data_IF_076784587279
#
_entry.id   IF_076784587279
#
_cell.length_a   1.000
_cell.length_b   1.000
_cell.length_c   1.000
_cell.angle_alpha   90.00
_cell.angle_beta   90.00
_cell.angle_gamma   90.00
#
_symmetry.space_group_name_H-M   'P 1'
#
loop_
_entity.id
_entity.type
_entity.pdbx_description
1 polymer ?
#
# COMPACT_ATOMS: atom_id res chain seq x y z
N UNK A 1 2.76 -0.06 25.58
CA UNK A 1 2.37 0.55 23.96
C UNK A 1 1.18 -0.43 23.75
N UNK A 2 0.08 0.39 23.31
CA UNK A 2 -0.96 -0.16 22.77
C UNK A 2 -0.51 -0.90 21.36
N UNK A 3 -1.30 -2.30 21.20
CA UNK A 3 -1.14 -2.64 20.04
C UNK A 3 -1.62 -1.55 18.27
N UNK A 4 -1.02 -1.25 17.89
CA UNK A 4 -1.16 -0.39 16.67
C UNK A 4 -2.28 -1.80 15.83
N UNK A 5 -3.35 -1.36 15.09
CA UNK A 5 -4.04 -2.40 14.21
C UNK A 5 -3.23 -2.37 12.68
N UNK A 6 -3.35 -3.86 12.38
CA UNK A 6 -2.81 -4.03 10.82
C UNK A 6 -3.54 -3.47 9.98
N UNK A 7 -2.95 -3.49 8.88
CA UNK A 7 -3.70 -3.11 7.66
C UNK A 7 -5.27 -3.45 7.12
N UNK A 8 -5.38 -4.91 7.47
CA UNK A 8 -6.62 -5.30 7.35
C UNK A 8 -7.73 -5.05 8.39
N UNK A 9 -7.29 -5.46 9.88
CA UNK A 9 -8.05 -4.64 10.68
C UNK A 9 -8.38 -3.35 10.92
N UNK A 10 -7.31 -2.15 10.50
CA UNK A 10 -8.13 -1.30 10.32
C UNK A 10 -8.75 -1.02 9.10
N UNK A 11 -8.82 -1.53 7.94
CA UNK A 11 -9.66 -1.50 7.18
C UNK A 11 -11.16 -2.38 7.70
N UNK A 12 -11.45 -2.92 8.57
CA UNK A 12 -12.36 -3.43 9.17
C UNK A 12 -13.00 -2.48 10.59
N UNK A 13 -12.18 -1.62 10.50
CA UNK A 13 -12.63 0.51 11.40
C UNK A 13 -13.46 1.13 10.70
N UNK A 14 -13.27 0.70 9.50
CA UNK A 14 -13.62 1.92 8.73
C UNK A 14 -14.38 1.64 7.51
N UNK A 15 -14.41 0.46 7.08
CA UNK A 15 -15.16 0.26 6.34
C UNK A 15 -16.73 -0.44 6.19
N UNK A 16 -17.70 -0.85 5.79
CA UNK A 16 -19.06 -1.23 5.72
C UNK A 16 -18.55 -2.73 5.81
N UNK A 17 -19.11 -3.52 6.40
CA UNK A 17 -19.32 -4.31 6.81
C UNK A 17 -19.41 -5.10 5.45
N UNK A 18 -18.43 -6.14 5.15
CA UNK A 18 -17.63 -7.10 4.21
C UNK A 18 -17.94 -6.66 2.52
N UNK A 19 -17.61 -5.13 2.50
CA UNK A 19 -17.58 -4.94 1.34
C UNK A 19 -16.31 -4.32 0.90
N UNK A 20 -15.33 -4.97 1.48
CA UNK A 20 -13.73 -4.57 1.11
C UNK A 20 -13.76 -5.89 0.15
N UNK A 21 -13.16 -5.61 -1.20
CA UNK A 21 -12.49 -6.29 -2.32
C UNK A 21 -11.11 -6.08 -2.25
N UNK A 22 -10.03 -6.95 -2.59
CA UNK A 22 -8.63 -6.31 -2.75
C UNK A 22 -8.76 -6.03 -4.55
N UNK A 23 -7.96 -5.02 -4.59
CA UNK A 23 -7.73 -4.87 -6.00
C UNK A 23 -6.17 -5.84 -6.99
N UNK A 24 -6.87 -6.26 -8.17
CA UNK A 24 -5.05 -6.82 -8.64
C UNK A 24 -4.28 -5.70 -8.51
N UNK A 25 -2.77 -6.61 -8.58
CA UNK A 25 -1.33 -5.44 -8.92
C UNK A 25 -0.60 -6.71 -9.57
N UNK A 26 0.34 -5.79 -10.10
CA UNK A 26 0.96 -6.60 -10.85
C UNK A 26 2.48 -7.26 -9.65
N UNK A 27 2.37 -8.27 -10.06
CA UNK A 27 3.10 -9.62 -9.26
C UNK A 27 4.34 -10.21 -10.06
N UNK A 28 5.44 -10.39 -9.61
CA UNK A 28 6.46 -11.06 -10.25
C UNK A 28 7.63 -12.14 -9.06
N UNK A 29 8.60 -12.59 -9.84
CA UNK A 29 9.48 -13.15 -9.31
C UNK A 29 10.53 -12.24 -8.78
N UNK A 30 11.61 -12.05 -7.25
CA UNK A 30 12.32 -11.04 -7.39
C UNK A 30 13.67 -12.35 -7.68
N UNK A 31 14.54 -11.53 -7.63
CA UNK A 31 16.19 -11.94 -7.86
C UNK A 31 16.27 -12.26 -6.16
N UNK A 32 17.09 -13.21 -6.04
CA UNK A 32 17.93 -13.22 -4.27
C UNK A 32 18.07 -12.15 -3.83
N UNK A 33 17.65 -12.37 -2.59
CA UNK A 33 17.99 -11.51 -1.66
C UNK A 33 17.65 -9.40 -2.43
N UNK A 34 16.53 -9.58 -3.42
CA UNK A 34 15.62 -8.46 -3.92
C UNK A 34 16.94 -7.78 -4.84
N UNK A 35 16.39 -6.72 -5.30
CA UNK A 35 16.94 -5.79 -6.68
C UNK A 35 18.68 -5.57 -6.76
N UNK A 36 19.05 -5.48 -5.32
CA UNK A 36 20.26 -5.20 -4.70
C UNK A 36 21.03 -6.26 -4.72
N UNK A 37 20.80 -7.22 -3.90
CA UNK A 37 21.27 -8.85 -3.29
C UNK A 37 21.63 -7.92 -1.70
N UNK A 38 20.63 -7.23 -0.81
CA UNK A 38 20.86 -7.05 0.08
C UNK A 38 20.81 -8.23 0.88
N UNK A 39 21.92 -8.74 1.73
CA UNK A 39 21.53 -10.15 2.43
C UNK A 39 20.80 -10.26 3.47
N UNK A 40 20.09 -11.51 3.50
CA UNK A 40 18.76 -11.66 4.41
C UNK A 40 17.42 -10.79 4.08
N UNK A 41 17.44 -10.02 2.83
CA UNK A 41 16.51 -9.51 2.58
C UNK A 41 14.97 -9.95 2.36
N UNK A 42 15.39 -11.53 1.29
CA UNK A 42 14.34 -12.67 1.36
C UNK A 42 13.77 -13.20 2.83
N UNK A 43 14.67 -13.09 4.01
CA UNK A 43 14.65 -13.85 4.87
C UNK A 43 13.69 -13.39 5.65
N UNK A 44 14.01 -11.62 5.48
CA UNK A 44 13.07 -10.12 6.33
C UNK A 44 12.08 -10.11 6.10
N UNK A 45 11.47 -10.32 4.76
CA UNK A 45 10.26 -10.22 3.75
C UNK A 45 9.50 -11.59 4.13
N UNK A 46 10.22 -13.01 4.49
CA UNK A 46 9.50 -13.97 4.23
C UNK A 46 8.76 -14.42 6.20
N UNK A 47 9.62 -13.47 7.42
CA UNK A 47 9.16 -13.30 8.56
C UNK A 47 8.07 -12.52 8.63
N UNK A 48 8.31 -11.10 7.44
CA UNK A 48 7.24 -10.12 7.65
C UNK A 48 6.19 -10.57 7.06
N UNK A 49 6.07 -11.78 6.44
CA UNK A 49 4.96 -12.24 5.58
C UNK A 49 4.18 -13.20 6.73
N UNK A 50 4.80 -13.85 7.13
CA UNK A 50 4.19 -14.74 8.37
C UNK A 50 3.54 -13.84 9.27
N UNK A 51 4.56 -12.64 9.57
CA UNK A 51 3.71 -12.22 11.18
C UNK A 51 2.25 -11.57 10.28
N UNK A 52 2.20 -10.80 9.46
CA UNK A 52 1.25 -10.03 8.97
C UNK A 52 0.27 -11.07 8.56
N UNK A 53 0.38 -11.81 7.43
CA UNK A 53 -0.19 -12.52 6.77
C UNK A 53 -0.18 -11.79 5.12
N UNK A 54 0.67 -10.56 4.95
CA UNK A 54 0.27 -9.42 3.79
C UNK A 54 2.00 -9.93 3.34
N UNK A 55 1.16 -10.24 1.88
CA UNK A 55 2.77 -10.23 0.45
C UNK A 55 3.40 -9.13 0.48
N UNK A 56 3.05 -7.83 0.93
CA UNK A 56 3.64 -6.24 0.77
C UNK A 56 3.60 -5.53 1.71
N UNK A 57 3.83 -4.31 2.21
CA UNK A 57 3.61 -3.11 3.35
C UNK A 57 2.75 -2.56 2.44
N UNK A 58 1.63 -2.71 1.85
CA UNK A 58 -0.26 -2.04 1.68
C UNK A 58 -0.65 -3.44 0.92
N UNK A 59 -2.26 -2.62 1.81
CA UNK A 59 -3.21 -3.72 0.59
C UNK A 59 -3.80 -2.71 0.06
N UNK A 60 -3.94 -3.02 -1.02
CA UNK A 60 -4.74 -1.89 -1.90
C UNK A 60 -6.45 -2.37 -2.25
N UNK A 61 -7.59 -1.80 -2.35
CA UNK A 61 -8.65 -2.52 -2.81
C UNK A 61 -9.49 -1.45 -2.66
N UNK A 62 -11.04 -2.06 -3.09
CA UNK A 62 -11.82 -0.86 -3.08
C UNK A 62 -13.06 -1.56 -1.74
N UNK A 63 -13.63 -0.40 -0.59
CA UNK A 63 -14.70 -0.77 0.00
C UNK A 63 -15.59 0.27 -0.09
N UNK A 64 -16.86 0.38 0.95
CA UNK A 64 -17.69 1.33 1.10
C UNK A 64 -17.80 1.86 2.69
N UNK A 65 -18.00 3.05 2.71
CA UNK A 65 -18.19 4.24 4.08
C UNK A 65 -19.22 4.62 4.06
N UNK A 66 -20.38 4.36 4.90
CA UNK A 66 -21.63 4.74 4.76
C UNK A 66 -22.15 4.99 3.28
N UNK A 67 -21.86 3.74 2.45
CA UNK A 67 -22.50 3.45 1.18
C UNK A 67 -21.48 4.21 0.11
N UNK A 68 -20.26 5.23 0.26
CA UNK A 68 -19.91 5.32 -0.86
C UNK A 68 -18.31 4.03 -1.28
N UNK A 69 -18.32 4.46 -2.12
CA UNK A 69 -17.03 3.55 -2.67
C UNK A 69 -16.54 4.14 -3.17
N UNK A 70 -14.62 3.81 -2.44
CA UNK A 70 -14.18 4.36 -2.61
C UNK A 70 -12.64 3.58 -2.78
N UNK A 71 -11.79 3.82 -2.93
CA UNK A 71 -10.19 3.36 -3.44
C UNK A 71 -9.76 2.91 -1.91
N UNK A 72 -9.02 2.05 -0.95
CA UNK A 72 -8.29 2.32 0.06
C UNK A 72 -7.22 1.64 -0.52
N UNK A 73 -5.82 2.22 0.68
CA UNK A 73 -4.25 1.72 0.69
C UNK A 73 -3.73 2.17 1.67
N UNK A 74 -4.16 0.91 2.30
CA UNK A 74 -3.70 0.31 3.67
C UNK A 74 -2.41 0.02 4.14
N UNK A 75 -1.57 0.59 4.70
CA UNK A 75 -0.31 0.40 5.05
C UNK A 75 -0.09 -0.65 6.03
N UNK A 76 0.52 -1.58 5.63
CA UNK A 76 0.68 -2.25 7.29
C UNK A 76 2.27 -2.51 7.39
N UNK A 77 2.26 -1.94 9.00
CA UNK A 77 3.51 -0.94 9.38
C UNK A 77 4.45 -2.69 10.14
N UNK A 78 3.39 -3.39 10.37
CA UNK A 78 4.35 -5.01 10.35
C UNK A 78 5.04 -5.07 9.62
N UNK A 79 4.76 -5.10 8.06
CA UNK A 79 5.30 -5.31 7.44
C UNK A 79 6.62 -3.98 6.58
N UNK A 80 7.77 -4.73 6.97
CA UNK A 80 9.07 -3.97 7.18
C UNK A 80 9.41 -2.37 7.41
N UNK A 81 8.11 -2.50 8.23
CA UNK A 81 7.78 -0.76 8.64
C UNK A 81 7.02 -0.05 8.04
N UNK A 82 6.03 -1.09 6.80
CA UNK A 82 5.70 -0.14 6.08
C UNK A 82 6.15 0.55 5.36
N UNK A 83 7.38 0.09 5.19
CA UNK A 83 8.29 0.98 4.43
C UNK A 83 8.18 0.73 2.71
N UNK A 84 8.16 1.54 1.76
CA UNK A 84 8.06 1.80 0.22
C UNK A 84 9.01 1.28 -0.32
N UNK A 85 8.59 -0.03 -0.64
CA UNK A 85 9.82 -0.42 -2.17
C UNK A 85 9.03 -0.54 -3.16
N UNK A 86 9.56 -1.04 -4.34
CA UNK A 86 9.04 -1.00 -5.62
C UNK A 86 7.89 -1.48 -5.65
N UNK A 87 7.53 -2.76 -5.32
CA UNK A 87 6.27 -3.75 -5.38
C UNK A 87 5.11 -2.68 -4.39
N UNK A 88 5.91 -1.80 -3.43
CA UNK A 88 4.24 -1.12 -2.51
C UNK A 88 4.26 -0.31 -3.27
N UNK A 89 5.16 0.28 -4.45
CA UNK A 89 5.01 1.54 -5.26
C UNK A 89 3.76 0.89 -6.86
N UNK A 90 4.08 -0.34 -7.14
CA UNK A 90 3.27 -1.12 -7.96
C UNK A 90 2.29 -0.91 -7.83
N UNK A 91 1.58 -1.10 -6.25
CA UNK A 91 0.06 -1.41 -5.85
C UNK A 91 -0.30 -0.23 -5.51
N UNK A 92 0.05 0.91 -5.32
CA UNK A 92 -0.19 2.00 -4.99
C UNK A 92 -0.65 2.98 -6.51
N UNK A 93 0.26 2.37 -7.40
CA UNK A 93 0.10 2.94 -8.90
C UNK A 93 -1.15 2.12 -9.43
N UNK A 94 -1.50 0.93 -9.45
CA UNK A 94 -2.29 0.22 -9.59
C UNK A 94 -3.70 0.69 -8.72
N UNK A 95 -3.75 1.03 -8.02
CA UNK A 95 -4.58 1.60 -7.07
C UNK A 95 -5.20 3.04 -7.29
N UNK A 96 -4.46 3.50 -7.71
CA UNK A 96 -4.93 5.02 -8.20
C UNK A 96 -4.67 5.20 -9.61
N UNK A 97 -4.52 4.03 -10.43
CA UNK A 97 -4.99 3.93 -11.83
C UNK A 97 -6.44 3.39 -11.67
N UNK A 98 -7.01 2.56 -11.05
CA UNK A 98 -8.30 2.24 -10.65
C UNK A 98 -9.12 3.35 -10.69
N UNK A 99 -8.84 4.03 -9.97
CA UNK A 99 -9.71 5.08 -8.64
C UNK A 99 -9.62 6.21 -9.91
N UNK A 100 -8.97 6.74 -11.20
CA UNK A 100 -9.36 7.31 -12.13
C UNK A 100 -10.15 6.85 -12.85
N UNK A 101 -9.61 5.49 -13.66
CA UNK A 101 -10.78 4.72 -14.54
C UNK A 101 -12.03 4.81 -13.94
N UNK A 102 -12.64 4.59 -12.75
CA UNK A 102 -13.64 4.16 -11.84
C UNK A 102 -14.36 5.58 -11.16
N UNK A 103 -13.50 6.93 -11.42
CA UNK A 103 -14.02 7.99 -10.86
C UNK A 103 -14.35 7.63 -9.19
N UNK A 104 -13.32 7.32 -8.51
CA UNK A 104 -13.55 6.75 -7.33
C UNK A 104 -12.82 7.75 -6.78
N UNK A 105 -13.35 8.10 -4.79
CA UNK A 105 -12.70 8.73 -4.41
C UNK A 105 -10.99 8.09 -4.00
N UNK A 106 -10.04 8.35 -3.15
CA UNK A 106 -8.78 7.82 -2.71
C UNK A 106 -8.84 7.89 -1.25
N UNK A 107 -8.25 6.79 -0.47
CA UNK A 107 -8.08 6.95 0.76
C UNK A 107 -6.37 5.81 1.47
N UNK A 108 -5.81 6.62 1.51
CA UNK A 108 -4.92 5.96 2.15
C UNK A 108 -4.36 6.00 2.96
N UNK A 109 -4.67 4.81 3.60
CA UNK A 109 -4.44 4.61 5.49
C UNK A 109 -2.78 4.79 5.52
N UNK A 110 -2.09 5.57 6.02
CA UNK A 110 -0.79 5.68 5.83
C UNK A 110 0.06 5.58 7.43
N UNK A 111 0.70 4.48 7.41
CA UNK A 111 1.66 3.68 8.32
C UNK A 111 2.95 3.07 7.69
N UNK A 112 4.11 4.12 7.58
CA UNK A 112 5.24 3.96 6.87
C UNK A 112 6.26 4.67 7.97
N UNK A 113 7.49 3.65 8.10
CA UNK A 113 8.60 4.56 8.11
C UNK A 113 9.78 4.79 6.92
N UNK A 114 8.94 4.95 5.79
CA UNK A 114 9.85 5.92 5.18
C UNK A 114 9.97 4.45 3.43
N UNK A 115 11.36 4.84 3.08
CA UNK A 115 11.45 3.85 1.97
C UNK A 115 12.31 3.10 2.04
N UNK A 116 12.12 1.90 1.26
CA UNK A 116 12.77 0.59 1.29
C UNK A 116 14.30 0.46 1.28
N UNK A 117 15.53 0.71 2.09
CA UNK A 117 16.49 0.87 2.37
C UNK A 117 17.01 -0.10 1.81
N UNK A 118 16.84 -1.93 1.57
CA UNK A 118 17.19 -3.04 1.11
C UNK A 118 16.93 -2.90 -0.39
N UNK A 119 16.15 -1.95 -1.19
CA UNK A 119 15.75 -1.76 -2.42
C UNK A 119 16.24 -0.52 -2.95
N UNK A 120 17.23 0.33 -2.22
CA UNK A 120 18.07 1.81 -2.50
C UNK A 120 17.04 2.77 -3.24
N UNK A 121 17.80 3.19 -4.37
CA UNK A 121 16.86 4.09 -5.03
C UNK A 121 15.95 3.68 -5.77
N UNK A 122 15.54 2.00 -6.28
CA UNK A 122 14.54 1.61 -6.66
C UNK A 122 13.70 1.92 -5.24
N UNK A 123 13.66 2.26 -4.64
CA UNK A 123 12.55 2.54 -3.51
C UNK A 123 12.35 3.93 -3.18
N UNK A 124 13.46 4.77 -3.31
CA UNK A 124 13.05 6.53 -3.22
C UNK A 124 12.37 7.05 -4.52
N UNK A 125 12.47 6.66 -5.42
CA UNK A 125 12.20 6.85 -7.08
C UNK A 125 10.79 6.94 -6.90
N UNK A 126 10.10 5.61 -5.39
CA UNK A 126 8.67 5.09 -5.57
C UNK A 126 8.13 6.71 -4.87
N UNK A 127 8.13 7.27 -4.21
CA UNK A 127 8.00 8.82 -3.68
C UNK A 127 7.17 9.73 -5.18
N UNK A 128 8.01 9.97 -5.78
CA UNK A 128 8.28 10.38 -7.08
C UNK A 128 6.79 9.82 -7.88
N UNK A 129 6.51 8.12 -8.56
CA UNK A 129 5.81 7.59 -8.01
C UNK A 129 4.63 8.23 -7.87
N UNK A 130 4.01 8.18 -6.51
CA UNK A 130 3.18 8.55 -5.38
C UNK A 130 2.91 9.62 -5.45
N UNK A 131 3.48 10.54 -5.58
CA UNK A 131 3.23 11.81 -6.16
C UNK A 131 2.62 12.82 -7.38
N UNK A 132 3.37 12.02 -8.45
CA UNK A 132 3.20 11.56 -9.45
C UNK A 132 1.43 11.17 -9.46
N UNK A 133 1.26 10.48 -9.47
CA UNK A 133 -0.28 9.80 -9.21
C UNK A 133 -1.45 10.29 -8.44
N UNK A 134 -0.85 11.14 -7.16
CA UNK A 134 -1.82 11.93 -6.34
C UNK A 134 -2.28 13.53 -7.25
N UNK A 135 -1.44 13.93 -7.95
CA UNK A 135 -1.04 14.98 -8.85
C UNK A 135 -2.58 14.51 -10.19
N UNK A 136 -2.18 13.69 -10.71
CA UNK A 136 -2.83 12.91 -11.81
C UNK A 136 -4.42 12.99 -11.47
N UNK A 137 -4.88 12.05 -9.77
CA UNK A 137 -5.88 12.19 -9.53
C UNK A 137 -6.35 13.20 -8.89
N UNK A 138 -5.39 14.38 -8.51
CA UNK A 138 -6.42 15.82 -8.42
C UNK A 138 -6.54 16.32 -9.80
N UNK A 139 -6.18 16.49 -10.87
CA UNK A 139 -6.24 16.39 -11.80
C UNK A 139 -7.77 16.09 -12.14
N UNK A 140 -8.00 15.03 -12.42
CA UNK A 140 -8.52 13.88 -12.68
C UNK A 140 -10.18 14.52 -12.03
N UNK A 141 -9.97 15.33 -10.67
CA UNK A 141 -11.31 16.47 -10.25
C UNK A 141 -11.59 15.23 -9.00
N UNK A 142 -11.07 14.19 -8.66
CA UNK A 142 -11.53 12.90 -7.60
C UNK A 142 -10.95 13.41 -6.12
N UNK A 143 -11.39 12.75 -5.13
CA UNK A 143 -11.86 13.48 -3.52
C UNK A 143 -10.25 12.28 -2.80
N UNK A 144 -9.32 12.82 -2.40
CA UNK A 144 -8.13 12.40 -1.86
C UNK A 144 -8.26 12.76 -0.19
N UNK A 145 -8.30 11.58 0.61
CA UNK A 145 -8.16 12.19 2.02
C UNK A 145 -7.36 11.14 2.23
N UNK A 146 -5.87 11.47 3.14
CA UNK A 146 -5.23 10.84 3.69
C UNK A 146 -5.22 10.81 5.70
N UNK A 147 -4.74 9.38 5.56
CA UNK A 147 -5.91 9.31 7.30
C UNK A 147 -3.97 8.97 7.48
N UNK A 148 -3.34 9.72 8.64
CA UNK A 148 -1.88 9.16 9.08
C UNK A 148 -2.13 8.61 10.82
N UNK A 149 -1.57 7.29 10.45
CA UNK A 149 -1.47 6.35 11.96
C UNK A 149 -0.08 6.09 12.20
#
# INVERSE_FOLDING_TARGET
MAERPGAREFLALVIDDASFTELPHPDGPWPPDGPLGWPGYDAARARAAERTGEAESVVCGTGRVEGVRAVFAAFEFGFLGGSLGHRTGDRLEAAYAYAREHRLPVVPLVATGGSRMQEGMLALTQLQRVARQSALTRAAGLAQIAVVR
#
